data_IF_557841271540
#
_entry.id   IF_557841271540
#
_cell.length_a   1.000
_cell.length_b   1.000
_cell.length_c   1.000
_cell.angle_alpha   90.00
_cell.angle_beta   90.00
_cell.angle_gamma   90.00
#
_symmetry.space_group_name_H-M   'P 1'
#
loop_
_entity.id
_entity.type
_entity.pdbx_description
1 polymer ?
#
# COMPACT_ATOMS: atom_id res chain seq x y z
N UNK A 1 12.47 -12.41 4.22
CA UNK A 1 11.41 -11.86 3.27
C UNK A 1 10.86 -10.94 3.07
N UNK A 2 11.19 -9.65 2.44
CA UNK A 2 10.44 -8.61 2.80
C UNK A 2 9.34 -8.66 1.81
N UNK A 3 8.12 -8.20 2.71
CA UNK A 3 6.88 -8.26 1.89
C UNK A 3 5.89 -7.11 2.33
N UNK A 4 4.74 -6.73 2.18
CA UNK A 4 4.24 -5.62 2.29
C UNK A 4 2.99 -4.99 1.01
N UNK A 5 2.85 -3.71 0.71
CA UNK A 5 1.69 -3.12 -0.10
C UNK A 5 3.06 -3.01 -1.35
N UNK A 6 2.52 -3.39 -2.29
CA UNK A 6 3.28 -2.52 -3.96
C UNK A 6 3.54 -0.83 -3.76
N UNK A 7 4.47 -0.53 -3.80
CA UNK A 7 5.51 0.88 -3.58
C UNK A 7 5.77 1.56 -2.03
N UNK A 8 5.75 0.53 -1.02
CA UNK A 8 6.41 0.22 0.20
C UNK A 8 8.09 -0.05 0.29
N UNK A 9 8.53 -0.04 -0.88
CA UNK A 9 10.11 0.16 -1.19
C UNK A 9 10.87 -1.06 -1.11
N UNK A 10 10.03 -2.42 -0.71
CA UNK A 10 10.91 -3.62 -0.75
C UNK A 10 12.37 -3.42 -1.88
N UNK A 11 12.06 -3.45 -2.95
CA UNK A 11 13.03 -3.39 -3.90
C UNK A 11 14.45 -2.68 -3.59
N UNK A 12 14.28 -1.46 -3.16
CA UNK A 12 14.60 -0.10 -2.66
C UNK A 12 15.92 -0.79 -1.37
N UNK A 13 15.02 -1.48 -0.27
CA UNK A 13 15.53 -2.10 0.88
C UNK A 13 16.47 -3.08 0.43
N UNK A 14 16.08 -4.09 -0.55
CA UNK A 14 17.05 -5.34 -0.98
C UNK A 14 17.52 -4.72 -1.68
N UNK A 15 18.18 -4.13 -2.75
CA UNK A 15 18.94 -2.76 -3.14
C UNK A 15 20.80 -2.46 -2.21
N UNK A 16 19.48 -1.79 -1.21
CA UNK A 16 20.52 -1.19 -0.15
C UNK A 16 20.94 -2.62 0.82
N UNK A 17 20.55 -3.40 0.96
CA UNK A 17 21.19 -5.30 1.25
C UNK A 17 22.08 -5.44 -0.02
N UNK A 18 21.77 -5.75 -1.06
CA UNK A 18 22.69 -6.19 -1.69
C UNK A 18 23.57 -5.13 -2.09
N UNK A 19 23.81 -4.08 -2.13
CA UNK A 19 24.92 -2.97 -1.68
C UNK A 19 25.56 -3.52 -0.43
N UNK A 20 25.29 -3.62 0.53
CA UNK A 20 26.07 -3.72 1.93
C UNK A 20 26.85 -4.86 1.51
N UNK A 21 26.11 -5.59 1.65
CA UNK A 21 26.81 -7.50 0.94
C UNK A 21 27.76 -7.76 0.32
N UNK A 22 27.76 -7.07 -0.82
CA UNK A 22 28.34 -6.56 -1.88
C UNK A 22 29.80 -5.69 -1.00
N UNK A 23 29.49 -5.02 -0.27
CA UNK A 23 30.87 -4.16 0.27
C UNK A 23 31.70 -4.94 1.68
N UNK A 24 30.88 -6.18 1.98
CA UNK A 24 31.13 -7.22 2.99
C UNK A 24 31.93 -8.60 1.84
N UNK A 25 32.05 -8.29 1.02
CA UNK A 25 33.31 -8.88 -0.11
C UNK A 25 32.43 -10.52 -0.08
N UNK A 26 30.61 -10.54 -0.27
CA UNK A 26 29.67 -11.62 -0.72
C UNK A 26 29.64 -11.28 -2.34
N UNK A 27 29.42 -12.67 -2.90
CA UNK A 27 28.70 -12.55 -4.18
C UNK A 27 27.54 -11.81 -4.03
N UNK A 28 27.00 -11.24 -5.14
CA UNK A 28 25.43 -11.32 -5.08
C UNK A 28 25.08 -11.15 -6.47
N UNK A 29 23.89 -11.77 -6.60
CA UNK A 29 23.21 -12.04 -7.53
C UNK A 29 22.02 -11.81 -7.71
N UNK A 30 21.20 -10.89 -8.48
CA UNK A 30 19.75 -10.63 -8.59
C UNK A 30 18.92 -10.89 -9.89
N UNK A 31 17.72 -11.68 -9.73
CA UNK A 31 17.04 -12.24 -10.46
C UNK A 31 15.23 -11.34 -10.26
N UNK A 32 14.87 -11.24 -11.40
CA UNK A 32 13.06 -10.87 -10.71
C UNK A 32 12.70 -11.95 -11.23
N UNK A 33 11.55 -12.00 -10.04
CA UNK A 33 10.97 -13.04 -9.88
C UNK A 33 9.18 -12.56 -10.98
N UNK A 34 9.23 -11.46 -11.10
CA UNK A 34 7.57 -10.82 -11.46
C UNK A 34 7.16 -12.04 -12.58
N UNK A 35 7.56 -12.76 -13.33
CA UNK A 35 6.72 -14.27 -14.18
C UNK A 35 7.67 -15.20 -14.35
N UNK A 36 7.08 -15.90 -14.95
CA UNK A 36 7.94 -17.29 -15.04
C UNK A 36 9.14 -17.43 -15.58
N UNK A 37 8.86 -16.18 -17.00
CA UNK A 37 9.95 -15.89 -17.97
C UNK A 37 11.08 -15.23 -17.27
N UNK A 38 11.19 -14.15 -16.55
CA UNK A 38 11.86 -13.15 -16.41
C UNK A 38 13.05 -14.19 -15.07
N UNK A 39 12.05 -14.71 -14.13
CA UNK A 39 12.58 -16.05 -13.19
C UNK A 39 13.79 -16.88 -14.12
N UNK A 40 12.80 -17.61 -14.80
CA UNK A 40 13.53 -18.64 -16.01
C UNK A 40 14.44 -18.05 -16.53
N UNK A 41 14.43 -17.13 -17.59
CA UNK A 41 16.18 -16.27 -18.03
C UNK A 41 16.84 -15.66 -16.75
N UNK A 42 16.51 -14.98 -15.75
CA UNK A 42 17.40 -15.05 -14.91
C UNK A 42 18.11 -15.91 -13.97
N UNK A 43 17.46 -17.32 -13.46
CA UNK A 43 18.57 -18.15 -12.94
C UNK A 43 19.02 -19.12 -14.48
N UNK A 44 18.46 -18.81 -15.30
CA UNK A 44 19.54 -19.75 -16.46
C UNK A 44 20.90 -19.03 -16.69
N UNK A 45 20.56 -17.41 -16.70
CA UNK A 45 21.47 -16.73 -16.70
C UNK A 45 22.50 -16.72 -15.46
N UNK A 46 22.02 -16.67 -14.48
CA UNK A 46 23.27 -16.91 -13.27
C UNK A 46 23.66 -18.72 -13.15
N UNK A 47 23.22 -19.58 -13.59
CA UNK A 47 23.47 -20.76 -13.92
C UNK A 47 25.08 -20.38 -14.76
N UNK A 48 25.09 -19.59 -15.76
CA UNK A 48 26.13 -19.35 -17.05
C UNK A 48 26.96 -18.50 -16.07
N UNK A 49 26.91 -17.83 -15.03
CA UNK A 49 27.58 -17.03 -14.32
C UNK A 49 28.67 -17.79 -13.65
N UNK A 50 27.93 -19.27 -13.13
CA UNK A 50 28.76 -19.60 -12.26
C UNK A 50 29.33 -20.71 -12.95
N UNK A 51 29.58 -20.98 -14.02
CA UNK A 51 30.76 -22.07 -15.19
C UNK A 51 29.82 -22.86 -15.28
N UNK A 52 28.40 -22.86 -15.45
CA UNK A 52 27.85 -24.26 -16.00
C UNK A 52 28.05 -24.69 -17.40
N UNK A 53 27.82 -25.74 -17.87
CA UNK A 53 28.62 -26.01 -19.40
C UNK A 53 26.90 -25.69 -19.85
N UNK A 54 27.17 -24.99 -21.18
CA UNK A 54 25.94 -24.37 -22.20
C UNK A 54 24.80 -25.46 -22.35
N UNK A 55 25.10 -26.87 -22.17
CA UNK A 55 24.92 -28.04 -22.80
C UNK A 55 23.94 -28.85 -21.78
N UNK A 56 24.54 -28.38 -20.19
CA UNK A 56 24.02 -28.64 -19.13
C UNK A 56 22.79 -28.02 -18.69
N UNK A 57 23.18 -26.31 -19.25
CA UNK A 57 21.96 -25.86 -18.98
C UNK A 57 20.79 -26.02 -20.17
N UNK A 58 21.17 -26.22 -20.79
CA UNK A 58 20.12 -26.12 -21.82
C UNK A 58 19.50 -27.79 -21.67
N UNK A 59 19.82 -28.48 -21.46
CA UNK A 59 18.99 -30.19 -20.80
C UNK A 59 18.44 -30.03 -19.83
N UNK A 60 19.31 -29.14 -18.43
CA UNK A 60 18.51 -28.71 -17.31
C UNK A 60 16.93 -27.53 -18.15
N UNK A 61 16.95 -26.85 -18.85
CA UNK A 61 15.99 -26.09 -18.71
C UNK A 61 14.67 -26.62 -20.15
N UNK A 62 15.05 -27.62 -20.57
CA UNK A 62 14.56 -28.28 -21.71
C UNK A 62 13.60 -29.41 -20.65
N UNK A 63 13.87 -29.84 -19.67
CA UNK A 63 13.41 -30.59 -18.83
C UNK A 63 14.23 -31.95 -18.72
N UNK A 64 15.08 -32.29 -19.23
CA UNK A 64 15.75 -33.21 -19.10
C UNK A 64 16.93 -33.50 -18.29
N UNK A 65 17.05 -32.62 -17.07
CA UNK A 65 17.41 -32.25 -16.26
C UNK A 65 17.18 -31.52 -15.21
N UNK A 66 16.92 -31.58 -13.09
CA UNK A 66 16.69 -30.89 -12.75
C UNK A 66 17.19 -29.54 -12.78
N UNK A 67 16.84 -28.43 -13.24
CA UNK A 67 17.55 -27.29 -13.18
C UNK A 67 17.61 -26.19 -11.73
N UNK A 68 16.34 -26.66 -10.92
CA UNK A 68 17.21 -26.27 -9.58
C UNK A 68 18.02 -26.71 -9.03
N UNK A 69 17.95 -28.20 -9.27
CA UNK A 69 19.32 -29.07 -8.26
C UNK A 69 20.60 -28.65 -9.06
N UNK A 70 20.60 -28.69 -10.32
CA UNK A 70 22.18 -28.00 -11.22
C UNK A 70 22.13 -26.97 -10.73
N UNK A 71 21.76 -26.12 -10.24
CA UNK A 71 21.87 -24.38 -9.82
C UNK A 71 22.48 -24.39 -8.27
N UNK A 72 21.40 -25.41 -7.90
CA UNK A 72 22.19 -25.50 -6.01
C UNK A 72 23.55 -26.23 -6.27
N UNK A 73 23.72 -27.43 -6.84
CA UNK A 73 25.26 -27.41 -6.31
C UNK A 73 26.45 -27.00 -7.06
N UNK A 74 25.98 -25.77 -7.77
CA UNK A 74 27.00 -24.79 -7.95
C UNK A 74 27.22 -23.46 -7.25
N UNK A 75 25.58 -23.02 -6.53
CA UNK A 75 25.90 -22.24 -4.95
C UNK A 75 26.36 -22.92 -4.17
N UNK A 76 25.90 -24.55 -3.81
CA UNK A 76 26.56 -24.93 -2.52
C UNK A 76 28.19 -25.15 -2.93
N UNK A 77 29.08 -25.69 -4.54
CA UNK A 77 30.21 -25.62 -4.38
C UNK A 77 30.62 -24.22 -4.39
N UNK A 78 30.36 -22.97 -4.31
CA UNK A 78 30.87 -22.17 -3.91
C UNK A 78 31.86 -21.89 -2.82
N UNK A 79 33.34 -20.95 -3.46
CA UNK A 79 34.07 -20.62 -2.44
C UNK A 79 34.13 -19.46 -1.13
N UNK A 80 32.75 -18.87 -1.46
CA UNK A 80 33.04 -17.49 -1.00
C UNK A 80 31.20 -17.03 -0.72
N UNK A 81 31.23 -16.41 0.21
CA UNK A 81 29.46 -16.56 0.69
C UNK A 81 29.14 -15.73 -0.12
N UNK A 82 27.64 -15.92 -0.17
CA UNK A 82 26.68 -15.12 -1.15
C UNK A 82 25.55 -14.91 -1.11
N UNK A 83 24.97 -13.99 -1.73
CA UNK A 83 23.67 -13.35 -1.14
C UNK A 83 23.13 -13.67 -3.22
N UNK A 84 21.59 -14.26 -2.45
CA UNK A 84 20.71 -14.34 -4.25
C UNK A 84 19.67 -13.00 -3.67
N UNK A 85 19.28 -12.41 -4.59
CA UNK A 85 17.94 -11.52 -4.12
C UNK A 85 17.34 -11.93 -5.43
N UNK A 86 16.22 -12.72 -4.98
CA UNK A 86 14.82 -12.86 -5.98
C UNK A 86 13.84 -11.56 -5.91
N UNK A 87 13.81 -10.96 -6.55
CA UNK A 87 12.52 -9.41 -6.55
C UNK A 87 11.60 -9.78 -7.06
N UNK A 88 10.29 -9.16 -6.33
CA UNK A 88 8.78 -9.10 -6.87
C UNK A 88 8.63 -10.80 -7.69
N UNK A 89 8.94 -11.77 -6.51
CA UNK A 89 7.98 -12.81 -6.17
C UNK A 89 6.65 -12.62 -5.83
N UNK A 90 5.97 -12.23 -6.10
CA UNK A 90 4.42 -12.35 -5.79
C UNK A 90 3.71 -13.28 -6.35
N UNK A 91 4.09 -13.95 -6.97
CA UNK A 91 3.28 -15.44 -7.50
C UNK A 91 4.46 -16.24 -7.21
N UNK A 92 4.41 -17.30 -6.11
CA UNK A 92 4.97 -18.23 -5.57
C UNK A 92 5.04 -19.40 -5.92
N UNK A 93 4.15 -19.67 -7.51
CA UNK A 93 4.08 -20.55 -7.56
C UNK A 93 5.13 -21.33 -8.94
N UNK A 94 5.89 -20.23 -9.21
CA UNK A 94 7.05 -20.20 -10.39
C UNK A 94 8.42 -20.61 -9.25
N UNK A 95 7.90 -20.21 -8.18
CA UNK A 95 9.61 -20.51 -7.42
C UNK A 95 9.09 -22.28 -6.69
N UNK A 96 7.87 -22.66 -6.55
CA UNK A 96 7.78 -23.77 -5.74
C UNK A 96 8.15 -25.25 -7.03
N UNK A 97 8.55 -26.41 -5.77
CA UNK A 97 8.22 -27.74 -6.96
C UNK A 97 6.82 -28.13 -7.18
N UNK A 98 6.32 -28.99 -8.46
CA UNK A 98 5.07 -29.03 -8.32
C UNK A 98 4.59 -29.44 -7.01
N UNK A 99 2.91 -29.08 -6.80
CA UNK A 99 2.19 -29.41 -5.78
C UNK A 99 2.95 -28.82 -4.31
N UNK A 100 3.91 -28.25 -4.22
CA UNK A 100 4.83 -27.97 -2.87
C UNK A 100 4.59 -26.10 -2.49
N UNK A 101 5.63 -25.73 -2.17
CA UNK A 101 5.67 -24.49 -1.33
C UNK A 101 6.94 -24.08 -1.41
N UNK A 102 7.13 -22.66 -1.90
CA UNK A 102 8.68 -21.87 -2.24
C UNK A 102 9.79 -22.48 -0.96
N UNK A 103 9.25 -22.60 0.07
CA UNK A 103 9.88 -22.84 1.35
C UNK A 103 10.21 -24.60 1.69
N UNK A 104 9.71 -25.35 0.89
CA UNK A 104 9.86 -26.49 0.82
C UNK A 104 11.27 -27.34 1.21
N UNK A 105 12.30 -26.57 0.02
CA UNK A 105 13.91 -26.74 -0.27
C UNK A 105 13.68 -27.93 -1.34
N UNK A 106 12.55 -28.11 -2.18
CA UNK A 106 12.83 -29.15 -3.47
C UNK A 106 13.11 -28.40 -4.59
N UNK A 107 12.39 -27.00 -4.10
CA UNK A 107 12.00 -25.88 -5.99
C UNK A 107 13.63 -25.06 -5.63
N UNK A 108 13.25 -23.94 -6.00
CA UNK A 108 14.39 -22.46 -6.38
C UNK A 108 14.70 -22.33 -5.30
N UNK A 109 14.21 -21.87 -3.98
CA UNK A 109 14.64 -22.06 -2.45
C UNK A 109 14.69 -23.18 -1.62
N UNK A 110 16.08 -22.74 -0.84
CA UNK A 110 16.82 -23.55 -0.71
C UNK A 110 17.67 -23.06 0.60
N UNK A 111 18.28 -23.42 1.54
CA UNK A 111 19.10 -22.78 2.74
C UNK A 111 20.54 -23.70 1.78
N UNK A 112 21.16 -22.63 2.40
CA UNK A 112 22.65 -22.91 2.39
C UNK A 112 23.53 -22.56 3.26
N UNK A 113 25.06 -23.42 3.45
CA UNK A 113 25.26 -22.87 4.76
C UNK A 113 26.43 -21.59 4.48
N UNK A 114 26.86 -21.56 3.09
CA UNK A 114 27.02 -20.55 2.98
C UNK A 114 26.65 -19.27 1.60
N UNK A 115 25.31 -19.50 2.18
CA UNK A 115 24.54 -18.55 0.91
C UNK A 115 23.37 -17.95 1.98
N UNK A 116 23.00 -16.82 1.70
CA UNK A 116 21.37 -16.47 2.23
C UNK A 116 20.33 -15.97 0.49
N UNK A 117 19.13 -15.90 0.69
CA UNK A 117 18.23 -15.66 0.14
C UNK A 117 17.68 -14.47 0.48
N UNK A 118 17.28 -13.47 0.03
CA UNK A 118 16.53 -12.12 0.13
C UNK A 118 15.37 -12.24 -1.17
N UNK A 119 14.15 -12.69 -0.59
CA UNK A 119 12.98 -12.52 -1.41
C UNK A 119 12.72 -11.18 -1.20
N UNK A 120 11.96 -10.52 -1.82
CA UNK A 120 10.94 -9.06 -1.95
C UNK A 120 9.61 -9.59 -2.85
N UNK A 121 8.65 -9.54 -2.23
CA UNK A 121 6.90 -10.09 -2.95
C UNK A 121 5.92 -9.24 -1.73
N UNK A 122 4.94 -9.27 -2.42
CA UNK A 122 3.56 -8.48 -1.80
C UNK A 122 3.18 -9.48 -0.64
N UNK A 123 2.94 -10.93 -1.24
CA UNK A 123 2.33 -11.78 -0.65
C UNK A 123 3.31 -12.00 0.73
N UNK A 124 2.60 -11.18 2.13
CA UNK A 124 2.79 -11.76 3.48
C UNK A 124 2.65 -13.26 3.85
N UNK A 125 1.91 -13.98 3.20
CA UNK A 125 1.55 -15.14 3.73
C UNK A 125 2.06 -15.93 4.43
N UNK A 126 1.75 -16.68 5.79
CA UNK A 126 3.11 -17.14 6.62
C UNK A 126 2.46 -18.80 6.32
N UNK A 127 1.47 -19.00 5.52
CA UNK A 127 1.55 -20.56 4.91
C UNK A 127 2.13 -20.76 4.26
N UNK A 128 2.22 -19.49 2.87
CA UNK A 128 3.04 -19.90 1.82
C UNK A 128 4.36 -19.47 2.17
N UNK A 129 4.76 -19.13 2.90
CA UNK A 129 6.48 -18.83 3.58
C UNK A 129 6.79 -19.27 4.96
N UNK A 130 6.18 -20.54 5.20
CA UNK A 130 6.19 -20.79 6.75
C UNK A 130 7.85 -20.99 6.85
N UNK A 131 8.60 -21.22 6.25
CA UNK A 131 10.26 -21.39 6.76
C UNK A 131 10.62 -20.40 6.45
N UNK A 132 10.18 -19.14 6.21
CA UNK A 132 10.72 -17.86 5.59
C UNK A 132 11.19 -16.78 7.04
N UNK A 133 12.16 -16.30 7.47
CA UNK A 133 12.01 -15.50 8.51
C UNK A 133 11.21 -14.00 7.83
N UNK A 134 10.09 -13.52 8.18
CA UNK A 134 9.27 -12.47 7.15
C UNK A 134 9.64 -10.85 7.95
N UNK A 135 9.65 -10.02 7.21
CA UNK A 135 10.09 -9.32 7.31
C UNK A 135 8.92 -7.60 6.65
N UNK A 136 7.78 -7.62 7.40
CA UNK A 136 6.97 -6.63 7.04
C UNK A 136 7.63 -5.27 6.74
N UNK A 137 7.37 -4.55 5.22
CA UNK A 137 7.88 -3.54 5.15
C UNK A 137 6.51 -2.68 5.23
N UNK A 138 6.32 -1.53 6.13
CA UNK A 138 4.61 -0.47 6.07
C UNK A 138 5.35 0.77 5.71
N UNK A 139 4.46 1.67 5.53
CA UNK A 139 4.64 2.75 5.16
C UNK A 139 5.68 3.88 6.27
N UNK A 140 5.86 4.95 5.55
CA UNK A 140 6.79 5.87 6.41
C UNK A 140 6.02 6.14 7.59
N UNK A 141 6.70 6.41 8.38
CA UNK A 141 6.13 7.37 9.59
C UNK A 141 6.00 9.24 8.40
N UNK A 142 5.00 9.83 9.54
CA UNK A 142 4.95 11.13 7.94
C UNK A 142 5.92 11.99 8.65
N UNK A 143 6.56 12.18 9.67
CA UNK A 143 7.44 12.92 9.47
C UNK A 143 9.22 12.48 9.11
N UNK A 144 9.35 11.18 8.87
CA UNK A 144 10.20 10.44 7.29
C UNK A 144 9.69 10.44 6.07
N UNK A 145 8.73 10.32 6.15
CA UNK A 145 7.92 10.99 4.67
C UNK A 145 8.05 12.04 4.07
N UNK A 146 7.72 12.89 5.20
CA UNK A 146 7.91 14.67 4.83
C UNK A 146 9.92 14.77 4.01
N UNK A 147 10.57 13.90 5.15
CA UNK A 147 12.24 14.36 4.24
C UNK A 147 12.60 13.84 3.09
N UNK A 148 11.33 12.62 2.67
CA UNK A 148 11.77 12.14 1.40
C UNK A 148 11.21 13.73 0.04
N UNK A 149 10.30 13.62 0.45
CA UNK A 149 9.79 15.51 -0.20
C UNK A 149 10.38 16.54 -0.30
N UNK A 150 10.97 16.57 0.92
CA UNK A 150 12.81 17.20 1.53
C UNK A 150 13.59 17.65 0.72
N UNK A 151 14.24 16.07 0.83
CA UNK A 151 15.52 16.12 0.41
C UNK A 151 15.29 16.04 -1.59
N UNK A 152 13.93 15.73 -2.43
CA UNK A 152 13.82 15.99 -3.74
C UNK A 152 13.73 17.51 -3.99
N UNK A 153 12.89 18.28 -2.88
CA UNK A 153 13.07 19.28 -3.10
C UNK A 153 14.71 20.11 -2.86
N UNK A 154 15.56 19.63 -1.81
CA UNK A 154 16.65 20.59 -2.03
C UNK A 154 17.60 20.21 -3.42
N UNK A 155 17.32 18.62 -4.23
CA UNK A 155 18.20 17.78 -4.82
C UNK A 155 17.31 19.39 -5.83
N UNK A 156 16.16 20.13 -6.19
CA UNK A 156 16.12 20.92 -6.77
C UNK A 156 16.30 22.30 -6.91
N UNK A 157 17.38 22.42 -5.65
CA UNK A 157 17.68 24.27 -5.68
C UNK A 157 17.01 24.61 -4.47
N UNK A 158 15.93 23.98 -3.55
CA UNK A 158 15.40 24.67 -2.61
C UNK A 158 16.32 24.50 -1.37
N UNK A 159 16.71 26.00 -1.05
CA UNK A 159 17.90 25.88 0.29
C UNK A 159 16.84 26.20 1.56
N UNK A 160 17.49 25.32 2.59
CA UNK A 160 16.20 25.58 3.98
C UNK A 160 16.45 27.41 4.32
N UNK A 161 15.74 27.59 4.84
CA UNK A 161 15.66 28.40 5.94
C UNK A 161 16.56 27.81 6.92
N UNK A 162 17.48 28.34 6.74
CA UNK A 162 18.91 27.55 8.11
C UNK A 162 18.00 27.17 9.00
N UNK A 163 18.65 26.40 9.81
CA UNK A 163 18.30 25.68 11.25
C UNK A 163 19.75 27.15 12.25
N UNK A 164 19.22 28.28 11.96
CA UNK A 164 20.36 29.55 12.46
C UNK A 164 19.61 28.58 13.95
N UNK A 165 20.19 28.49 14.50
CA UNK A 165 19.99 28.60 16.10
C UNK A 165 19.85 29.86 16.96
N UNK A 166 18.90 30.55 16.65
CA UNK A 166 18.53 31.18 17.75
C UNK A 166 17.97 30.51 18.91
N UNK A 167 18.06 30.96 20.06
CA UNK A 167 17.39 30.14 21.05
C UNK A 167 15.79 30.74 21.40
N UNK A 168 15.05 29.33 21.31
CA UNK A 168 13.30 29.33 21.14
C UNK A 168 13.46 30.14 22.73
N UNK A 169 13.32 31.49 22.74
CA UNK A 169 12.84 32.53 23.74
C UNK A 169 11.73 33.05 23.37
N UNK A 170 10.56 32.64 24.89
CA UNK A 170 9.28 32.87 24.21
C UNK A 170 8.15 32.26 23.91
N UNK A 171 7.53 31.69 24.95
CA UNK A 171 6.20 30.98 24.67
C UNK A 171 4.86 31.62 24.47
N UNK A 172 5.16 32.51 23.56
CA UNK A 172 4.25 34.01 22.98
C UNK A 172 3.89 33.84 21.55
N UNK A 173 4.55 33.26 20.47
CA UNK A 173 4.31 33.20 19.23
C UNK A 173 4.23 31.98 18.65
N UNK A 174 4.03 31.38 18.60
CA UNK A 174 2.84 30.36 17.61
C UNK A 174 1.81 30.35 16.98
N UNK A 175 2.17 32.03 16.00
CA UNK A 175 1.89 31.84 14.74
C UNK A 175 2.23 30.60 13.82
N UNK A 176 0.90 30.17 13.54
CA UNK A 176 0.77 28.96 12.55
C UNK A 176 1.46 28.75 11.50
N UNK A 177 2.66 28.96 11.58
CA UNK A 177 3.49 29.23 10.08
C UNK A 177 3.35 28.02 9.02
N UNK A 178 2.61 28.74 8.06
CA UNK A 178 3.50 27.65 6.72
C UNK A 178 4.30 27.28 6.03
N UNK A 179 5.56 27.30 6.50
CA UNK A 179 6.13 26.76 6.40
C UNK A 179 6.99 25.48 5.42
N UNK A 180 7.79 25.58 4.66
CA UNK A 180 8.18 24.18 3.71
C UNK A 180 8.13 22.92 4.51
N UNK A 181 8.47 22.87 5.67
CA UNK A 181 8.30 22.06 6.32
C UNK A 181 7.21 21.19 6.81
N UNK A 182 6.30 22.32 7.27
CA UNK A 182 4.65 21.84 8.11
C UNK A 182 4.10 21.63 6.82
N UNK A 183 4.40 22.19 5.67
CA UNK A 183 3.28 21.63 4.31
C UNK A 183 4.24 20.43 3.66
N UNK A 184 5.15 20.31 3.83
CA UNK A 184 5.65 18.94 3.75
C UNK A 184 5.08 17.86 4.52
N UNK A 185 5.21 18.28 5.90
CA UNK A 185 4.08 17.48 6.83
C UNK A 185 2.64 16.90 6.47
N UNK A 186 1.84 18.17 6.16
CA UNK A 186 0.37 17.61 5.73
C UNK A 186 0.66 17.50 4.44
N UNK A 187 1.28 17.38 3.19
CA UNK A 187 1.33 16.72 2.05
C UNK A 187 1.76 15.10 2.32
N UNK A 188 2.45 14.36 3.35
CA UNK A 188 3.44 13.59 3.27
C UNK A 188 2.21 12.32 4.24
N UNK A 189 1.66 13.05 4.71
CA UNK A 189 0.20 12.29 5.29
C UNK A 189 -1.10 12.21 4.85
N UNK A 190 -1.25 13.35 3.83
CA UNK A 190 -2.21 13.10 2.77
C UNK A 190 -1.89 11.70 2.17
N UNK A 191 -0.35 11.60 1.39
CA UNK A 191 -0.22 10.53 0.92
C UNK A 191 0.55 8.81 1.48
N UNK A 192 0.06 9.28 2.68
CA UNK A 192 -0.28 7.76 3.63
C UNK A 192 1.09 7.38 3.98
N UNK A 193 2.04 8.13 3.50
CA UNK A 193 3.37 7.93 3.99
C UNK A 193 4.28 6.68 2.92
N UNK A 194 3.30 6.61 1.62
CA UNK A 194 3.86 5.43 0.78
C UNK A 194 4.96 6.53 0.16
N UNK A 195 5.96 5.47 0.14
CA UNK A 195 7.39 5.73 -0.82
C UNK A 195 7.20 6.26 -2.15
N UNK A 196 6.83 5.38 -2.95
CA UNK A 196 6.40 5.57 -4.37
C UNK A 196 5.58 6.89 -4.43
N UNK A 197 4.58 7.18 -3.98
CA UNK A 197 3.31 8.37 -3.85
C UNK A 197 4.65 9.41 -3.76
N UNK A 198 5.49 9.78 -2.43
CA UNK A 198 6.22 11.03 -2.07
C UNK A 198 7.22 10.77 -3.10
N UNK A 199 7.94 9.85 -3.90
CA UNK A 199 8.70 10.21 -4.81
C UNK A 199 7.93 10.57 -6.20
N UNK A 200 6.87 10.41 -6.19
CA UNK A 200 6.14 10.92 -7.72
C UNK A 200 5.74 12.84 -7.72
N UNK A 201 5.26 12.85 -6.32
CA UNK A 201 5.28 14.10 -5.71
C UNK A 201 5.99 14.85 -5.51
N UNK A 202 7.06 14.66 -5.30
CA UNK A 202 8.64 15.15 -4.81
C UNK A 202 9.25 15.46 -6.19
N UNK A 203 9.34 14.45 -7.27
CA UNK A 203 10.06 14.68 -8.96
C UNK A 203 8.79 15.59 -9.48
N UNK A 204 7.70 15.63 -9.38
CA UNK A 204 7.11 16.85 -9.84
C UNK A 204 7.27 18.15 -9.57
N UNK A 205 7.09 18.17 -7.87
CA UNK A 205 7.56 19.37 -7.41
C UNK A 205 8.70 19.88 -7.41
N UNK A 206 10.06 19.15 -7.82
CA UNK A 206 11.02 19.26 -8.06
C UNK A 206 10.92 20.10 -9.32
N UNK A 207 10.31 19.37 -10.42
CA UNK A 207 10.27 20.01 -11.79
C UNK A 207 9.55 21.52 -11.97
N UNK A 208 8.80 21.35 -10.80
CA UNK A 208 7.81 23.46 -10.74
C UNK A 208 9.27 24.14 -10.25
N UNK A 209 9.79 23.70 -9.37
CA UNK A 209 10.76 24.58 -8.62
C UNK A 209 11.88 24.45 -9.16
N UNK A 210 12.26 24.00 -10.37
CA UNK A 210 13.51 24.23 -11.40
C UNK A 210 12.97 25.09 -12.28
N UNK A 211 12.09 24.98 -12.49
CA UNK A 211 11.46 25.48 -13.97
C UNK A 211 10.95 26.91 -13.22
N UNK A 212 10.56 27.53 -12.03
CA UNK A 212 10.29 28.73 -11.90
C UNK A 212 11.40 29.71 -11.45
N UNK A 213 12.52 28.71 -10.33
CA UNK A 213 14.08 29.25 -10.37
C UNK A 213 14.79 29.81 -11.72
N UNK A 214 14.92 28.96 -12.77
CA UNK A 214 14.94 29.41 -13.85
C UNK A 214 14.36 30.86 -14.83
N UNK A 215 13.05 30.95 -14.35
CA UNK A 215 13.00 31.90 -14.59
C UNK A 215 12.71 33.46 -13.99
N UNK A 216 12.97 33.38 -12.69
CA UNK A 216 12.50 34.18 -11.61
C UNK A 216 13.87 34.43 -10.70
N UNK A 217 14.53 33.68 -10.81
CA UNK A 217 15.67 34.34 -10.02
C UNK A 217 15.69 33.71 -8.44
N UNK A 218 16.34 33.57 -7.88
CA UNK A 218 16.39 32.87 -6.07
C UNK A 218 15.73 33.60 -4.47
N UNK A 219 15.12 34.65 -5.36
CA UNK A 219 15.20 35.89 -3.98
C UNK A 219 14.32 34.90 -2.94
N UNK A 220 13.48 34.01 -2.98
CA UNK A 220 12.63 33.50 -2.02
C UNK A 220 12.07 31.80 -2.58
N UNK A 221 13.51 30.75 -2.11
CA UNK A 221 12.99 29.70 -2.78
C UNK A 221 11.91 28.69 -2.16
N UNK A 222 12.03 29.23 -0.77
CA UNK A 222 11.66 28.52 0.24
C UNK A 222 9.74 28.73 0.46
N UNK A 223 9.93 29.84 0.24
CA UNK A 223 8.16 29.77 0.47
C UNK A 223 7.42 29.88 -0.89
N UNK A 224 8.07 29.51 -1.91
CA UNK A 224 7.64 29.61 -3.53
C UNK A 224 7.74 27.93 -3.22
N UNK A 225 8.23 27.26 -3.25
CA UNK A 225 8.80 25.59 -2.72
C UNK A 225 7.37 25.34 -1.80
N UNK A 226 6.98 26.08 -0.35
CA UNK A 226 6.01 25.75 0.40
C UNK A 226 4.54 25.90 -0.37
N UNK A 227 4.60 27.23 -0.73
CA UNK A 227 3.54 27.59 -1.78
C UNK A 227 3.03 26.13 -2.72
N UNK A 228 3.80 25.59 -3.44
CA UNK A 228 3.84 24.80 -4.24
C UNK A 228 3.40 23.64 -3.77
N UNK A 229 4.19 23.04 -2.56
CA UNK A 229 4.08 22.20 -1.98
C UNK A 229 2.21 22.23 -1.54
N UNK A 230 1.88 23.36 -1.01
CA UNK A 230 0.24 23.07 -0.59
C UNK A 230 -0.65 23.27 -1.84
N UNK A 231 -0.20 23.91 -2.73
CA UNK A 231 -1.36 24.22 -4.24
C UNK A 231 -1.58 22.45 -4.23
N UNK A 232 -0.20 21.89 -4.34
CA UNK A 232 -0.13 20.18 -4.70
C UNK A 232 -0.79 18.84 -3.83
N UNK A 233 -0.69 19.26 -2.38
CA UNK A 233 -1.44 19.03 -1.69
C UNK A 233 -2.76 19.09 -1.88
N UNK A 234 -3.23 20.45 -2.09
CA UNK A 234 -5.04 20.84 -2.21
C UNK A 234 -5.38 19.98 -3.46
N UNK A 235 -4.45 20.12 -4.67
CA UNK A 235 -5.08 19.21 -6.23
C UNK A 235 -4.87 17.79 -5.54
N UNK A 236 -4.24 17.32 -4.92
CA UNK A 236 -4.09 15.79 -4.99
C UNK A 236 -5.25 15.36 -4.18
N UNK A 237 -5.93 15.85 -2.90
CA UNK A 237 -6.82 15.69 -2.60
C UNK A 237 -8.51 16.01 -3.21
N UNK A 238 -8.56 16.48 -3.96
CA UNK A 238 -9.65 16.41 -5.14
C UNK A 238 -9.28 15.71 -6.26
N UNK A 239 -8.09 15.47 -6.66
CA UNK A 239 -8.21 14.37 -7.65
C UNK A 239 -6.97 13.73 -7.25
N UNK A 240 -7.17 12.30 -6.75
CA UNK A 240 -5.53 11.52 -6.35
C UNK A 240 -5.11 10.67 -7.85
N UNK A 241 -6.21 10.84 -9.07
CA UNK A 241 -5.03 10.23 -9.88
C UNK A 241 -4.39 11.57 -10.37
N UNK A 242 -4.38 12.53 -10.25
CA UNK A 242 -3.18 13.73 -10.61
C UNK A 242 -1.63 12.75 -9.98
N UNK A 243 -1.55 12.14 -9.69
CA UNK A 243 -0.25 11.35 -8.99
C UNK A 243 0.21 10.62 -10.08
N UNK A 244 -0.76 9.67 -10.88
CA UNK A 244 -0.54 8.86 -11.92
C UNK A 244 0.28 9.82 -13.25
N UNK A 245 -0.77 11.52 -13.22
CA UNK A 245 -0.05 12.22 -13.93
C UNK A 245 0.97 12.86 -13.98
N UNK A 246 1.36 12.41 -12.88
CA UNK A 246 2.62 14.18 -12.49
C UNK A 246 4.28 13.68 -13.72
N UNK A 247 3.82 12.39 -13.98
CA UNK A 247 5.15 11.59 -14.60
C UNK A 247 5.05 11.88 -16.07
N UNK A 248 3.95 11.76 -16.84
CA UNK A 248 2.98 11.70 -18.23
C UNK A 248 3.51 13.09 -19.01
N UNK A 249 4.20 13.37 -18.56
CA UNK A 249 4.55 14.86 -19.53
C UNK A 249 5.86 14.50 -20.60
N UNK A 250 5.36 13.09 -21.66
CA UNK A 250 5.96 13.26 -22.95
C UNK A 250 4.63 12.63 -23.56
N UNK A 251 4.72 13.17 -24.53
CA UNK A 251 3.79 13.02 -26.11
C UNK A 251 2.24 13.28 -25.71
N UNK A 252 1.36 14.24 -25.76
CA UNK A 252 0.09 14.47 -26.42
C UNK A 252 0.07 14.48 -27.81
N UNK A 253 0.21 12.61 -28.08
CA UNK A 253 0.41 12.20 -29.10
C UNK A 253 0.47 10.66 -29.20
N UNK A 254 -0.50 9.91 -29.38
CA UNK A 254 -0.97 8.50 -29.95
C UNK A 254 -1.02 8.25 -28.55
N UNK A 255 -2.25 7.58 -27.85
CA UNK A 255 -2.45 6.70 -27.06
C UNK A 255 -2.16 5.13 -27.54
N UNK A 256 -0.87 4.79 -26.94
CA UNK A 256 -0.27 3.32 -27.55
C UNK A 256 -1.13 2.44 -26.29
N UNK A 257 -1.65 1.41 -26.15
CA UNK A 257 -1.93 0.46 -25.28
C UNK A 257 -1.40 -0.09 -24.52
N UNK A 258 0.39 -0.12 -24.92
CA UNK A 258 1.26 -0.46 -24.13
C UNK A 258 2.54 0.43 -23.69
N UNK A 259 1.69 1.07 -22.70
CA UNK A 259 2.93 2.34 -21.58
C UNK A 259 3.57 1.36 -20.89
N UNK A 260 3.91 0.24 -20.70
CA UNK A 260 4.13 -1.22 -19.62
C UNK A 260 5.89 0.17 -18.95
N UNK A 261 6.03 1.14 -19.01
CA UNK A 261 7.18 1.94 -18.57
C UNK A 261 6.97 2.81 -17.41
N UNK A 262 5.77 3.21 -17.54
CA UNK A 262 5.22 4.11 -16.56
C UNK A 262 4.57 3.58 -15.11
N UNK A 263 5.46 3.58 -13.93
CA UNK A 263 4.87 3.55 -12.90
C UNK A 263 4.37 3.78 -12.41
N UNK A 264 2.38 3.74 -12.30
CA UNK A 264 1.79 4.52 -11.49
C UNK A 264 1.52 3.87 -10.58
N UNK A 265 1.01 4.90 -9.13
CA UNK A 265 0.47 4.80 -8.21
C UNK A 265 -0.58 3.46 -7.88
N UNK A 266 -1.27 4.00 -8.62
CA UNK A 266 -3.17 2.91 -8.71
C UNK A 266 -2.47 2.01 -9.50
N UNK A 267 -1.47 1.05 -10.02
CA UNK A 267 -1.53 0.24 -10.94
C UNK A 267 -0.61 -0.54 -9.79
N UNK A 268 -0.24 -0.31 -8.99
CA UNK A 268 0.69 -0.72 -7.70
C UNK A 268 -0.08 -1.56 -6.44
N UNK A 269 -1.77 -1.35 -6.82
CA UNK A 269 -2.51 -1.93 -5.68
C UNK A 269 -3.31 -3.03 -7.13
N UNK A 270 -3.57 -2.51 -8.01
CA UNK A 270 -4.51 -3.00 -8.99
C UNK A 270 -4.04 -4.42 -9.10
N UNK A 271 -2.26 -4.73 -9.24
CA UNK A 271 -1.84 -5.79 -9.56
C UNK A 271 -1.71 -6.86 -8.25
N UNK A 272 -2.27 -6.39 -7.20
CA UNK A 272 -2.33 -7.03 -5.59
C UNK A 272 -3.87 -7.57 -5.56
N UNK A 273 -4.70 -6.44 -6.34
CA UNK A 273 -6.39 -7.01 -6.05
C UNK A 273 -6.38 -8.46 -6.90
N UNK A 274 -5.54 -8.14 -8.36
CA UNK A 274 -5.63 -9.26 -9.48
C UNK A 274 -4.80 -10.74 -8.90
N UNK A 275 -4.13 -10.42 -8.49
CA UNK A 275 -3.93 -11.74 -7.45
C UNK A 275 -4.82 -12.32 -6.70
N UNK A 276 -5.38 -11.50 -6.01
CA UNK A 276 -6.33 -12.00 -5.34
C UNK A 276 -8.05 -13.08 -5.89
N UNK A 277 -8.01 -12.04 -6.94
CA UNK A 277 -8.82 -12.36 -7.82
C UNK A 277 -8.37 -13.84 -8.92
N UNK A 278 -7.47 -13.81 -9.11
CA UNK A 278 -6.75 -14.77 -10.10
C UNK A 278 -6.61 -16.20 -9.12
N UNK A 279 -6.50 -16.19 -7.50
CA UNK A 279 -6.69 -16.99 -6.60
C UNK A 279 -7.71 -17.62 -6.52
N UNK A 280 -9.18 -16.94 -6.99
CA UNK A 280 -10.58 -17.10 -7.29
C UNK A 280 -11.45 -16.65 -6.26
N UNK A 281 -11.08 -15.67 -5.35
CA UNK A 281 -11.52 -14.68 -4.68
C UNK A 281 -11.82 -13.49 -4.74
N UNK A 282 -12.81 -13.38 -6.08
CA UNK A 282 -13.18 -11.99 -7.08
C UNK A 282 -13.94 -11.15 -6.15
N UNK A 283 -14.66 -11.47 -4.50
CA UNK A 283 -15.16 -10.88 -3.75
C UNK A 283 -14.43 -10.30 -3.12
N UNK A 284 -13.33 -10.15 -3.12
CA UNK A 284 -12.05 -9.36 -2.41
C UNK A 284 -12.01 -7.73 -3.39
N UNK A 285 -12.35 -7.50 -4.51
CA UNK A 285 -12.52 -6.04 -5.13
C UNK A 285 -13.66 -5.61 -4.51
N UNK A 286 -14.76 -6.12 -4.17
CA UNK A 286 -15.81 -5.20 -4.00
C UNK A 286 -16.26 -5.03 -2.48
N UNK A 287 -15.29 -6.15 -1.72
CA UNK A 287 -15.10 -5.65 -0.04
C UNK A 287 -14.74 -4.18 0.02
N UNK A 288 -12.88 -3.98 -0.96
CA UNK A 288 -12.41 -2.40 -1.00
C UNK A 288 -13.10 -1.84 -1.53
N UNK A 289 -14.07 -1.79 -2.39
CA UNK A 289 -14.82 -0.58 -2.73
C UNK A 289 -15.72 -0.22 -1.54
N UNK A 290 -16.59 -1.27 -1.39
CA UNK A 290 -17.01 -0.56 -0.01
C UNK A 290 -16.17 -0.25 1.29
N UNK A 291 -15.33 -0.30 1.63
CA UNK A 291 -14.15 -0.15 2.50
C UNK A 291 -13.86 1.31 2.52
N UNK A 292 -13.60 1.79 0.85
CA UNK A 292 -13.32 2.77 0.50
C UNK A 292 -14.51 3.56 0.34
N UNK A 293 -15.76 3.72 0.34
CA UNK A 293 -17.05 4.63 1.27
C UNK A 293 -16.95 4.11 2.44
N UNK A 294 -16.53 4.12 3.30
CA UNK A 294 -16.28 4.61 4.54
C UNK A 294 -14.71 5.44 4.87
N UNK A 295 -14.56 6.13 6.10
CA UNK A 295 -13.35 7.21 6.26
C UNK A 295 -11.88 6.05 6.45
N UNK A 296 -11.10 6.93 6.49
CA UNK A 296 -9.36 5.70 5.92
C UNK A 296 -8.92 5.58 8.08
N UNK A 297 -10.10 5.80 8.55
CA UNK A 297 -9.81 5.54 9.92
C UNK A 297 -10.09 3.87 10.29
N UNK A 298 -9.72 2.88 11.19
CA UNK A 298 -9.85 1.40 11.38
C UNK A 298 -11.59 1.23 11.18
N UNK A 299 -11.87 1.04 10.60
CA UNK A 299 -13.76 0.51 9.96
C UNK A 299 -13.42 -1.06 11.28
N UNK A 300 -14.63 -0.91 11.66
CA UNK A 300 -14.43 -2.09 12.53
C UNK A 300 -15.59 -3.54 11.92
N UNK A 301 -14.73 -4.63 11.88
CA UNK A 301 -14.88 -6.09 11.11
C UNK A 301 -16.81 -6.17 10.83
N UNK A 302 -17.35 -6.06 11.92
CA UNK A 302 -18.71 -6.37 12.21
C UNK A 302 -19.49 -5.45 11.11
N UNK A 303 -19.10 -4.72 10.56
CA UNK A 303 -19.62 -3.41 9.78
C UNK A 303 -19.66 -4.21 8.28
N UNK A 304 -18.71 -5.53 7.96
CA UNK A 304 -19.18 -6.00 6.91
C UNK A 304 -19.67 -7.79 6.97
N UNK A 305 -21.01 -7.89 8.13
CA UNK A 305 -22.01 -8.66 8.17
C UNK A 305 -22.16 -9.88 7.04
N UNK A 306 -21.41 -10.64 7.20
CA UNK A 306 -21.69 -11.89 6.23
C UNK A 306 -23.37 -12.01 5.37
N UNK A 307 -23.99 -11.94 6.29
CA UNK A 307 -25.62 -12.12 6.03
C UNK A 307 -26.34 -11.12 5.10
N UNK A 308 -25.39 -9.62 5.43
CA UNK A 308 -25.92 -8.63 4.35
C UNK A 308 -24.94 -8.67 2.95
N UNK A 309 -23.89 -9.17 3.38
CA UNK A 309 -23.27 -9.36 2.08
C UNK A 309 -23.72 -10.18 0.82
N UNK A 310 -24.07 -11.31 1.37
CA UNK A 310 -24.58 -12.47 0.54
C UNK A 310 -26.04 -12.37 0.13
N UNK A 311 -26.67 -11.46 0.40
CA UNK A 311 -27.76 -11.01 -0.20
C UNK A 311 -27.67 -10.14 -1.05
N UNK A 312 -25.77 -9.23 -1.08
CA UNK A 312 -26.04 -8.25 -2.49
C UNK A 312 -26.03 -9.09 -3.46
N UNK A 313 -26.23 -8.52 -4.50
CA UNK A 313 -26.19 -8.66 -6.21
C UNK A 313 -24.53 -8.49 -6.48
N UNK A 314 -24.09 -7.64 -5.82
CA UNK A 314 -22.94 -6.88 -6.37
C UNK A 314 -21.88 -8.14 -6.37
N UNK A 315 -21.88 -8.73 -5.41
CA UNK A 315 -20.72 -10.06 -5.15
C UNK A 315 -21.32 -11.03 -5.52
N UNK A 316 -20.26 -12.19 -5.53
CA UNK A 316 -20.69 -13.75 -6.26
C UNK A 316 -21.78 -14.25 -5.26
N UNK A 317 -22.65 -15.22 -5.71
CA UNK A 317 -23.86 -15.48 -5.33
C UNK A 317 -23.43 -16.32 -3.91
N UNK A 318 -22.19 -17.34 -4.17
CA UNK A 318 -21.59 -17.95 -3.22
C UNK A 318 -20.86 -17.28 -1.81
N UNK A 319 -20.83 -16.17 -1.88
CA UNK A 319 -20.29 -15.40 -0.74
C UNK A 319 -20.73 -15.36 0.63
N UNK A 320 -20.26 -16.26 1.28
CA UNK A 320 -20.49 -16.97 2.74
C UNK A 320 -19.61 -16.17 3.35
N UNK A 321 -19.72 -16.47 4.72
CA UNK A 321 -18.56 -15.91 5.72
C UNK A 321 -17.24 -16.35 5.60
N UNK A 322 -17.45 -17.59 5.49
CA UNK A 322 -15.84 -18.05 4.95
C UNK A 322 -14.78 -17.40 3.91
N UNK A 323 -16.09 -17.42 2.78
CA UNK A 323 -15.30 -16.42 1.58
C UNK A 323 -14.92 -15.14 2.04
N UNK A 324 -15.87 -14.76 2.46
CA UNK A 324 -15.20 -13.23 3.48
C UNK A 324 -14.53 -12.99 4.24
N UNK A 325 -14.04 -13.97 4.87
CA UNK A 325 -12.71 -13.84 5.69
C UNK A 325 -11.59 -14.52 4.91
N UNK A 326 -11.73 -15.45 4.37
CA UNK A 326 -10.73 -15.84 2.92
C UNK A 326 -10.15 -14.46 2.27
N UNK A 327 -11.25 -13.76 1.89
CA UNK A 327 -11.00 -12.20 1.15
C UNK A 327 -10.37 -11.37 1.93
N UNK A 328 -10.85 -11.34 2.97
CA UNK A 328 -10.07 -10.01 4.17
C UNK A 328 -8.88 -10.69 4.35
N UNK A 329 -8.46 -11.86 4.56
CA UNK A 329 -7.11 -12.36 5.03
C UNK A 329 -6.59 -12.30 3.78
N UNK A 330 -6.72 -12.84 2.67
CA UNK A 330 -5.42 -12.29 1.38
C UNK A 330 -5.93 -11.07 1.24
N UNK A 331 -6.78 -9.78 1.64
CA UNK A 331 -6.13 -8.87 1.13
C UNK A 331 -5.14 -7.86 2.31
N UNK A 332 -5.13 -8.78 3.46
CA UNK A 332 -4.23 -8.25 4.46
C UNK A 332 -2.88 -8.83 4.20
N UNK A 333 -2.73 -10.15 3.79
CA UNK A 333 -1.46 -10.92 3.52
C UNK A 333 -0.86 -10.01 2.39
N UNK A 334 -1.77 -9.38 1.35
CA UNK A 334 -0.88 -8.32 0.15
C UNK A 334 -1.00 -7.05 0.77
N UNK A 335 -1.17 -6.89 1.95
CA UNK A 335 -0.50 -5.31 2.38
C UNK A 335 -1.69 -4.32 1.78
N UNK A 336 -2.98 -4.32 1.68
CA UNK A 336 -4.02 -3.85 1.28
C UNK A 336 -4.79 -3.38 2.44
N UNK A 337 -4.93 -4.01 3.46
CA UNK A 337 -5.45 -4.11 4.29
C UNK A 337 -4.92 -4.01 5.78
N UNK A 338 -5.04 -3.81 6.49
CA UNK A 338 -4.62 -3.42 7.64
C UNK A 338 -5.60 -4.37 9.32
N UNK A 339 -5.23 -5.37 9.35
CA UNK A 339 -6.10 -5.93 10.90
C UNK A 339 -5.48 -5.05 12.49
N UNK A 340 -6.09 -4.54 12.85
CA UNK A 340 -6.37 -3.48 13.94
C UNK A 340 -7.10 -3.92 15.35
N UNK A 341 -6.67 -4.15 16.53
CA UNK A 341 -7.41 -4.42 17.61
C UNK A 341 -7.76 -3.23 18.55
N UNK A 342 -8.81 -2.39 18.37
CA UNK A 342 -8.63 -1.02 19.31
C UNK A 342 -9.18 -1.76 20.93
N UNK A 343 -8.93 -1.00 21.91
CA UNK A 343 -9.32 -1.49 23.17
C UNK A 343 -10.63 -0.89 23.64
N UNK A 344 -11.19 -1.53 24.23
CA UNK A 344 -12.53 -0.95 24.83
C UNK A 344 -12.55 -1.53 26.32
N UNK A 345 -13.50 -0.76 26.94
CA UNK A 345 -13.62 -1.28 28.31
C UNK A 345 -14.14 -2.82 28.58
N UNK A 346 -14.77 -3.34 27.77
CA UNK A 346 -15.06 -4.61 27.44
C UNK A 346 -14.32 -5.74 26.65
N UNK A 347 -13.40 -5.06 26.02
CA UNK A 347 -12.06 -6.11 25.17
C UNK A 347 -11.84 -5.22 24.04
N UNK A 348 -11.38 -6.24 23.31
CA UNK A 348 -11.05 -5.61 22.00
C UNK A 348 -11.79 -5.45 20.95
N UNK A 349 -12.35 -4.57 19.82
CA UNK A 349 -13.10 -4.57 18.88
C UNK A 349 -12.03 -4.91 17.75
N UNK A 350 -12.40 -5.61 17.08
CA UNK A 350 -11.77 -6.07 15.89
C UNK A 350 -11.62 -4.84 14.86
N UNK A 351 -10.77 -4.02 13.78
CA UNK A 351 -11.24 -3.16 12.86
C UNK A 351 -10.19 -3.83 11.69
N UNK A 352 -10.61 -3.35 10.63
CA UNK A 352 -10.15 -3.52 9.59
C UNK A 352 -9.71 -1.91 8.71
N UNK A 353 -8.51 -1.53 8.11
CA UNK A 353 -7.96 -0.16 7.90
C UNK A 353 -7.33 -0.51 6.56
N UNK A 354 -8.12 0.11 5.71
CA UNK A 354 -8.01 0.36 4.41
C UNK A 354 -6.53 1.37 4.02
N UNK A 355 -5.19 1.44 3.37
CA UNK A 355 -4.64 2.16 3.42
C UNK A 355 -4.85 3.72 2.96
N UNK A 356 -4.83 4.68 3.27
CA UNK A 356 -5.53 5.95 2.82
C UNK A 356 -4.98 6.46 1.39
N UNK A 357 -4.23 6.48 0.63
CA UNK A 357 -4.29 6.89 -0.43
C UNK A 357 -5.19 5.70 -1.51
N UNK A 358 -4.78 4.23 -1.09
CA UNK A 358 -5.68 2.99 -1.73
C UNK A 358 -7.13 3.57 -2.04
N UNK A 359 -7.63 3.97 -0.50
CA UNK A 359 -8.97 3.95 -0.29
C UNK A 359 -9.85 4.92 -1.21
N UNK A 360 -8.39 6.26 -1.07
CA UNK A 360 -9.36 7.93 -1.69
C UNK A 360 -9.25 7.19 -3.15
N UNK A 361 -8.15 6.64 -3.53
CA UNK A 361 -8.06 6.22 -5.16
C UNK A 361 -9.42 5.36 -5.72
N UNK A 362 -9.61 4.17 -4.57
CA UNK A 362 -10.55 3.47 -5.07
C UNK A 362 -12.12 3.72 -4.76
N UNK A 363 -12.10 5.00 -3.94
CA UNK A 363 -13.57 5.61 -3.88
C UNK A 363 -13.59 6.84 -5.02
N UNK A 364 -12.07 7.17 -5.63
CA UNK A 364 -12.56 8.22 -6.42
C UNK A 364 -13.21 7.27 -8.09
N UNK A 365 -12.40 6.17 -8.53
CA UNK A 365 -12.56 5.20 -9.12
C UNK A 365 -14.10 4.81 -9.53
N UNK A 366 -15.12 4.11 -7.86
CA UNK A 366 -15.83 4.10 -7.87
C UNK A 366 -17.25 5.09 -7.76
N UNK A 367 -16.94 6.11 -7.70
CA UNK A 367 -17.47 7.62 -7.82
C UNK A 367 -17.87 7.78 -8.92
N UNK A 368 -16.45 7.19 -10.08
CA UNK A 368 -16.83 7.93 -11.79
C UNK A 368 -17.16 6.30 -12.00
N UNK A 369 -17.76 5.59 -11.67
CA UNK A 369 -18.37 3.95 -12.14
C UNK A 369 -19.71 4.24 -11.99
N UNK A 370 -20.77 3.53 -13.31
CA UNK A 370 -22.10 3.78 -13.44
C UNK A 370 -22.77 3.29 -12.64
N UNK A 371 -22.05 1.69 -11.21
CA UNK A 371 -22.24 1.25 -10.52
C UNK A 371 -22.30 2.08 -8.91
N UNK A 372 -21.87 3.27 -8.88
CA UNK A 372 -21.47 3.97 -7.71
C UNK A 372 -22.57 3.85 -6.65
N UNK A 373 -23.59 3.93 -7.02
CA UNK A 373 -24.94 4.01 -6.12
C UNK A 373 -24.99 3.07 -5.02
N UNK A 374 -25.24 2.05 -5.91
CA UNK A 374 -25.34 0.37 -5.39
C UNK A 374 -24.15 0.03 -4.27
N UNK A 375 -23.11 0.52 -4.89
CA UNK A 375 -21.86 0.21 -3.76
C UNK A 375 -22.23 0.80 -2.26
N UNK A 376 -22.08 1.93 -2.62
CA UNK A 376 -22.49 3.36 -1.53
C UNK A 376 -23.62 2.66 -0.71
N UNK A 377 -24.47 2.70 -1.44
CA UNK A 377 -25.99 1.95 -0.58
C UNK A 377 -25.57 0.94 0.21
N UNK A 378 -24.97 -0.21 -0.49
CA UNK A 378 -24.66 -1.59 0.36
C UNK A 378 -23.81 -1.41 1.82
N UNK A 379 -22.69 -0.23 1.58
CA UNK A 379 -21.81 -0.01 2.64
C UNK A 379 -22.78 0.97 3.71
N UNK A 380 -23.36 1.68 3.45
CA UNK A 380 -24.47 2.45 3.98
C UNK A 380 -25.09 1.45 4.72
N UNK A 381 -25.80 0.22 3.92
CA UNK A 381 -26.88 -0.30 4.40
C UNK A 381 -26.35 -1.34 5.58
N UNK A 382 -24.73 -1.74 5.38
CA UNK A 382 -23.75 -2.80 6.29
C UNK A 382 -23.79 -1.67 7.40
N UNK A 383 -23.14 -0.75 7.21
CA UNK A 383 -23.27 0.20 8.23
C UNK A 383 -24.24 0.09 9.76
N UNK A 384 -25.49 1.06 8.67
CA UNK A 384 -27.05 0.92 9.31
C UNK A 384 -26.97 -0.47 10.14
N UNK A 385 -27.00 -1.59 9.49
CA UNK A 385 -27.15 -3.09 9.84
C UNK A 385 -26.74 -3.44 11.37
N UNK A 386 -25.27 -3.29 11.45
CA UNK A 386 -24.18 -2.95 12.11
C UNK A 386 -24.21 -2.00 13.56
N UNK A 387 -24.78 -0.92 13.40
CA UNK A 387 -25.71 0.30 13.98
C UNK A 387 -26.56 -0.58 14.48
N UNK A 388 -27.92 -1.15 14.13
CA UNK A 388 -28.97 -1.18 15.02
C UNK A 388 -28.75 -2.46 16.25
N UNK A 389 -27.93 -3.65 15.36
CA UNK A 389 -27.02 -4.39 16.80
C UNK A 389 -26.43 -3.39 18.05
N UNK A 390 -25.94 -2.37 17.50
CA UNK A 390 -25.15 -1.51 18.50
C UNK A 390 -25.61 -1.85 20.05
N UNK A 391 -26.91 -1.56 19.98
CA UNK A 391 -27.08 -1.45 21.47
C UNK A 391 -27.75 -2.70 22.38
N UNK A 392 -26.35 -2.42 23.20
CA UNK A 392 -26.21 -4.03 23.86
C UNK A 392 -24.84 -4.34 23.65
N UNK A 393 -23.46 -3.59 23.37
CA UNK A 393 -22.39 -4.00 22.93
C UNK A 393 -21.72 -3.45 24.45
N UNK A 394 -20.66 -4.63 24.95
CA UNK A 394 -19.45 -4.34 25.72
C UNK A 394 -18.45 -3.20 24.84
N UNK A 395 -18.67 -2.22 25.29
CA UNK A 395 -18.19 -0.83 24.84
C UNK A 395 -18.57 -0.18 23.84
N UNK A 396 -19.61 0.30 24.47
CA UNK A 396 -20.67 1.26 23.17
C UNK A 396 -20.40 2.83 22.80
N UNK A 397 -19.34 3.36 23.25
CA UNK A 397 -18.57 4.55 23.71
C UNK A 397 -17.60 4.16 22.48
N UNK A 398 -16.75 3.54 22.70
CA UNK A 398 -15.57 2.51 22.03
C UNK A 398 -15.79 2.35 20.65
N UNK A 399 -17.30 1.79 20.29
CA UNK A 399 -18.01 1.43 19.16
C UNK A 399 -18.26 2.74 18.29
N UNK A 400 -18.88 3.29 19.17
CA UNK A 400 -19.45 4.74 18.49
C UNK A 400 -18.30 5.92 18.24
N UNK A 401 -17.85 5.94 18.66
CA UNK A 401 -16.28 6.70 18.61
C UNK A 401 -15.29 5.95 17.05
N UNK A 402 -15.30 4.90 16.51
CA UNK A 402 -14.89 4.35 15.65
C UNK A 402 -16.09 4.34 14.40
N UNK A 403 -17.26 4.08 14.67
CA UNK A 403 -18.39 4.23 13.94
C UNK A 403 -18.90 5.79 13.20
N UNK A 404 -18.54 6.78 14.58
CA UNK A 404 -18.97 8.33 13.51
C UNK A 404 -18.30 8.94 12.13
N UNK A 405 -17.23 8.35 12.51
CA UNK A 405 -16.24 9.16 11.06
C UNK A 405 -17.06 8.89 10.00
N UNK A 406 -17.57 7.01 9.93
CA UNK A 406 -17.54 6.83 8.80
C UNK A 406 -19.16 6.91 8.45
N UNK A 407 -20.03 7.31 9.44
CA UNK A 407 -21.23 8.02 8.77
C UNK A 407 -21.33 9.13 8.49
N UNK A 408 -20.37 10.25 8.92
CA UNK A 408 -20.23 11.25 7.93
C UNK A 408 -19.66 11.24 6.72
N UNK A 409 -18.74 10.35 6.90
CA UNK A 409 -18.06 10.31 5.72
C UNK A 409 -19.23 9.68 4.18
N UNK A 410 -19.86 8.77 5.06
CA UNK A 410 -20.94 8.24 3.64
C UNK A 410 -21.89 9.46 4.12
N UNK A 411 -23.01 9.60 4.57
CA UNK A 411 -23.12 11.26 4.46
C UNK A 411 -22.71 12.35 3.39
N UNK A 412 -21.63 12.79 3.68
CA UNK A 412 -21.19 13.55 2.80
C UNK A 412 -21.17 13.48 1.30
N UNK A 413 -20.98 12.04 1.06
CA UNK A 413 -20.75 11.37 -0.27
C UNK A 413 -22.27 10.87 -1.08
N UNK A 414 -23.53 11.00 -0.35
CA UNK A 414 -24.24 10.26 -0.52
C UNK A 414 -25.10 10.74 -2.15
N UNK A 415 -25.17 9.76 -2.50
CA UNK A 415 -26.27 10.02 -4.04
C UNK A 415 -27.50 10.77 -3.74
N UNK A 416 -27.95 11.08 -5.14
CA UNK A 416 -29.19 11.83 -5.34
C UNK A 416 -30.14 10.93 -5.15
N UNK A 417 -31.38 10.86 -4.21
CA UNK A 417 -32.09 10.10 -4.19
C UNK A 417 -32.31 8.45 -3.24
N UNK A 418 -31.09 8.42 -2.87
CA UNK A 418 -30.42 7.49 -1.92
C UNK A 418 -31.91 6.45 -0.76
N UNK A 419 -31.98 5.63 -1.10
CA UNK A 419 -33.13 4.74 -0.34
C UNK A 419 -33.17 4.76 1.34
N UNK A 420 -31.47 4.64 1.41
CA UNK A 420 -30.96 3.99 2.34
C UNK A 420 -30.05 5.51 3.47
N UNK A 421 -30.81 6.52 3.09
CA UNK A 421 -30.05 7.85 3.80
C UNK A 421 -30.97 7.71 5.43
N UNK A 422 -32.57 7.81 5.36
CA UNK A 422 -32.99 7.30 6.85
C UNK A 422 -32.15 6.88 8.18
N UNK A 423 -32.18 5.49 7.36
CA UNK A 423 -30.86 4.66 8.32
C UNK A 423 -29.61 4.91 9.21
N UNK A 424 -29.15 5.59 7.75
CA UNK A 424 -27.77 6.44 7.64
C UNK A 424 -27.97 7.48 8.89
N UNK A 425 -29.06 8.39 8.46
CA UNK A 425 -29.39 9.62 9.73
C UNK A 425 -29.65 9.36 10.99
N UNK A 426 -30.18 8.44 11.06
CA UNK A 426 -30.38 7.10 12.80
C UNK A 426 -29.32 7.08 13.02
N UNK A 427 -28.35 6.53 12.71
CA UNK A 427 -27.13 5.32 12.89
C UNK A 427 -26.13 6.76 13.51
N UNK A 428 -26.20 8.33 12.90
CA UNK A 428 -25.32 9.45 12.99
C UNK A 428 -25.93 10.44 13.85
N UNK A 429 -27.22 10.48 14.39
CA UNK A 429 -27.41 10.72 15.32
C UNK A 429 -28.10 10.16 16.67
N UNK A 430 -28.27 8.45 16.81
CA UNK A 430 -26.91 7.88 17.99
C UNK A 430 -25.82 8.05 18.08
N UNK A 431 -24.81 8.25 17.47
CA UNK A 431 -23.44 8.53 17.87
C UNK A 431 -23.23 9.70 17.98
N UNK A 432 -23.83 10.79 17.66
CA UNK A 432 -23.55 11.82 18.25
C UNK A 432 -24.09 11.71 19.32
N UNK A 433 -25.23 11.10 20.17
CA UNK A 433 -26.10 11.23 21.26
C UNK A 433 -25.34 10.28 22.23
N UNK A 434 -24.53 9.09 22.08
CA UNK A 434 -23.77 8.36 22.68
C UNK A 434 -22.55 9.53 22.84
N UNK A 435 -22.04 9.56 21.99
CA UNK A 435 -20.62 10.86 22.51
C UNK A 435 -20.67 11.74 23.23
N UNK A 436 -21.42 12.25 23.17
CA UNK A 436 -21.92 13.37 24.31
C UNK A 436 -22.45 13.33 25.33
N UNK A 437 -22.87 12.33 25.65
CA UNK A 437 -23.52 11.63 27.01
C UNK A 437 -21.81 11.26 27.62
N UNK A 438 -20.83 10.88 26.77
CA UNK A 438 -19.78 10.21 27.30
C UNK A 438 -18.76 11.36 27.60
N UNK A 439 -19.32 12.64 27.34
CA UNK A 439 -17.77 13.58 27.25
C UNK A 439 -16.90 13.44 26.37
N UNK A 440 -17.45 12.72 25.41
CA UNK A 440 -15.68 12.40 24.35
C UNK A 440 -16.24 13.45 22.95
N UNK A 441 -15.98 15.01 23.15
CA UNK A 441 -16.07 15.82 22.51
C UNK A 441 -14.47 16.14 21.57
N UNK A 442 -14.05 15.56 21.80
CA UNK A 442 -12.67 15.96 21.22
C UNK A 442 -12.17 14.52 20.20
N UNK A 443 -13.36 13.96 19.56
CA UNK A 443 -13.22 13.71 18.38
C UNK A 443 -14.37 13.96 17.25
N UNK A 444 -14.84 15.02 17.84
CA UNK A 444 -16.25 15.76 16.94
C UNK A 444 -15.83 17.17 16.28
N UNK A 445 -14.46 17.77 16.71
CA UNK A 445 -13.89 18.83 16.58
C UNK A 445 -12.62 18.80 15.60
N UNK A 446 -12.80 18.68 14.03
CA UNK A 446 -11.92 20.00 13.85
C UNK A 446 -13.27 20.30 12.13
N UNK A 447 -12.47 21.27 11.17
CA UNK A 447 -13.64 22.24 10.77
C UNK A 447 -14.12 22.14 9.28
#
# INVERSE_FOLDING_TARGET
>A
MLHGLGGCGKSTVALSVGMRAAKEDRQVWWVSAADLTTLHSGLRQLAIELGVEPALVQAAWEGELSAPDLLWRCLDAQGRPWLLVVDEADDPGPLSAPGGLPTDGNGWLRESPLGAILVTTRDGNPDVWRRATLHPLRELPTSQAAHILLDQLRTAGVEHASDNGGPVTSEGDLSAGDGLSETALRLADTLGGLPLALEMAGKYLGVQCRRQFRRAGLADTAGFAASAVQEYNAQVRVNVALLDNATGRRAAGVRHPDNAGEIRVTATWERSLQLIEDRGLPEARRLMQILACYETTPVPLRTLEPAVLARSPLLPADTDALRRDDALEALVDLGLVEERRVPSDRGDIACVKLHRLVAETVAAQTAADEGHSEVWSLAASLLTEAALGAEGFEGEVAWWTLVAPHCLRLLSRCPEGAVVLPGLLGSARTAAGVLREAGSFASSSCP
#
